data_IF_675233961398
#
_entry.id   IF_675233961398
#
_cell.length_a   1.000
_cell.length_b   1.000
_cell.length_c   1.000
_cell.angle_alpha   90.00
_cell.angle_beta   90.00
_cell.angle_gamma   90.00
#
_symmetry.space_group_name_H-M   'P 1'
#
loop_
_entity.id
_entity.type
_entity.pdbx_description
1 polymer ?
2 non-polymer ?
3 non-polymer ?
4 water ?
#
# COMPACT_ATOMS: atom_id res chain seq x y z
N UNK A 3 8.16 7.14 -5.89
CA UNK A 3 7.69 7.89 -4.70
C UNK A 3 6.18 7.74 -4.56
N UNK A 4 5.43 8.59 -5.24
CA UNK A 4 3.97 8.55 -5.19
C UNK A 4 3.43 7.19 -5.63
N UNK A 5 2.50 6.67 -4.85
CA UNK A 5 1.86 5.38 -5.13
C UNK A 5 0.37 5.64 -5.24
N UNK A 6 -0.34 4.84 -6.03
CA UNK A 6 -1.78 5.01 -6.09
C UNK A 6 -2.33 4.14 -4.97
N UNK A 7 -3.40 4.59 -4.34
CA UNK A 7 -3.95 3.87 -3.20
C UNK A 7 -5.45 3.67 -3.24
N UNK A 8 -5.91 2.78 -2.37
CA UNK A 8 -7.33 2.50 -2.20
C UNK A 8 -8.14 2.35 -3.49
N UNK A 9 -9.18 3.17 -3.68
CA UNK A 9 -10.02 3.05 -4.87
C UNK A 9 -9.37 3.43 -6.21
N UNK A 10 -8.17 4.02 -6.17
CA UNK A 10 -7.48 4.40 -7.40
C UNK A 10 -6.93 3.15 -8.10
N UNK A 11 -6.77 2.08 -7.33
CA UNK A 11 -6.24 0.82 -7.84
C UNK A 11 -7.26 0.17 -8.78
N UNK A 12 -6.79 -0.25 -9.94
CA UNK A 12 -7.66 -0.87 -10.94
C UNK A 12 -7.52 -2.40 -11.05
N UNK A 13 -6.46 -2.96 -10.48
CA UNK A 13 -6.23 -4.40 -10.53
C UNK A 13 -7.37 -5.23 -9.93
N UNK A 14 -7.76 -6.29 -10.64
CA UNK A 14 -8.83 -7.17 -10.18
C UNK A 14 -8.39 -7.96 -8.95
N UNK A 15 -7.16 -8.46 -8.99
CA UNK A 15 -6.58 -9.22 -7.89
C UNK A 15 -5.18 -8.71 -7.62
N UNK A 16 -4.78 -8.77 -6.35
CA UNK A 16 -3.46 -8.30 -5.93
C UNK A 16 -2.87 -9.27 -4.91
N UNK A 17 -1.55 -9.23 -4.74
CA UNK A 17 -0.89 -10.05 -3.73
C UNK A 17 -0.80 -9.07 -2.56
N UNK A 18 -1.34 -9.47 -1.42
CA UNK A 18 -1.39 -8.61 -0.24
C UNK A 18 -0.38 -8.88 0.86
N UNK A 19 0.28 -7.83 1.32
CA UNK A 19 1.25 -7.90 2.42
C UNK A 19 0.71 -6.92 3.47
N UNK A 20 0.55 -7.36 4.71
CA UNK A 20 0.01 -6.46 5.72
C UNK A 20 1.05 -5.53 6.33
N UNK A 21 0.62 -4.67 7.25
CA UNK A 21 1.50 -3.68 7.87
C UNK A 21 2.72 -4.24 8.61
N UNK A 22 2.68 -5.52 8.97
CA UNK A 22 3.79 -6.15 9.69
C UNK A 22 4.66 -7.09 8.84
N UNK A 23 4.34 -7.20 7.55
CA UNK A 23 5.13 -8.06 6.68
C UNK A 23 4.54 -9.44 6.45
N UNK A 24 3.35 -9.68 6.98
CA UNK A 24 2.68 -10.97 6.81
C UNK A 24 2.16 -11.05 5.37
N UNK A 25 2.53 -12.13 4.68
CA UNK A 25 2.11 -12.35 3.29
C UNK A 25 0.71 -12.97 3.31
N UNK A 26 -0.30 -12.15 3.04
CA UNK A 26 -1.69 -12.60 3.04
C UNK A 26 -2.14 -13.37 1.80
N UNK A 27 -1.29 -13.41 0.78
CA UNK A 27 -1.64 -14.14 -0.43
C UNK A 27 -2.40 -13.31 -1.45
N UNK A 28 -2.90 -13.99 -2.48
CA UNK A 28 -3.64 -13.33 -3.54
C UNK A 28 -5.07 -13.08 -3.10
N UNK A 29 -5.50 -11.83 -3.17
CA UNK A 29 -6.83 -11.43 -2.77
C UNK A 29 -7.49 -10.58 -3.85
N UNK A 30 -8.81 -10.59 -3.88
CA UNK A 30 -9.53 -9.75 -4.83
C UNK A 30 -9.30 -8.34 -4.29
N UNK A 31 -9.36 -7.34 -5.16
CA UNK A 31 -9.17 -5.96 -4.73
C UNK A 31 -10.20 -5.61 -3.64
N UNK A 32 -11.42 -6.09 -3.81
CA UNK A 32 -12.51 -5.86 -2.86
C UNK A 32 -12.15 -6.35 -1.44
N UNK A 33 -11.66 -7.58 -1.34
CA UNK A 33 -11.30 -8.14 -0.04
C UNK A 33 -10.10 -7.39 0.55
N UNK A 34 -9.15 -7.02 -0.31
CA UNK A 34 -7.96 -6.29 0.14
C UNK A 34 -8.38 -4.95 0.74
N UNK A 35 -9.35 -4.29 0.09
CA UNK A 35 -9.87 -3.01 0.56
C UNK A 35 -10.60 -3.18 1.90
N UNK A 36 -11.27 -4.31 2.08
CA UNK A 36 -11.97 -4.58 3.33
C UNK A 36 -10.98 -4.75 4.48
N UNK A 37 -9.92 -5.51 4.24
CA UNK A 37 -8.89 -5.74 5.26
C UNK A 37 -8.23 -4.42 5.67
N UNK A 38 -7.93 -3.57 4.69
CA UNK A 38 -7.31 -2.28 4.98
C UNK A 38 -8.24 -1.44 5.84
N UNK A 39 -9.52 -1.42 5.46
CA UNK A 39 -10.53 -0.65 6.16
C UNK A 39 -10.73 -1.07 7.61
N UNK A 40 -10.78 -2.38 7.86
CA UNK A 40 -10.98 -2.84 9.23
C UNK A 40 -9.80 -2.48 10.13
N UNK A 41 -8.63 -2.28 9.52
CA UNK A 41 -7.44 -1.92 10.27
C UNK A 41 -7.19 -0.42 10.28
N UNK A 42 -8.10 0.33 9.67
CA UNK A 42 -8.00 1.79 9.59
C UNK A 42 -6.69 2.22 8.95
N UNK A 43 -6.31 1.50 7.89
CA UNK A 43 -5.10 1.76 7.14
C UNK A 43 -5.46 1.89 5.65
N UNK A 44 -4.46 2.15 4.82
CA UNK A 44 -4.67 2.30 3.38
C UNK A 44 -4.12 1.09 2.64
N UNK A 45 -4.65 0.86 1.45
CA UNK A 45 -4.20 -0.22 0.58
C UNK A 45 -3.31 0.52 -0.42
N UNK A 46 -2.01 0.26 -0.39
CA UNK A 46 -1.08 0.96 -1.26
C UNK A 46 -0.46 0.05 -2.32
N UNK A 47 -0.54 0.47 -3.58
CA UNK A 47 0.03 -0.30 -4.67
C UNK A 47 1.54 -0.04 -4.72
N UNK A 48 2.31 -0.88 -4.05
CA UNK A 48 3.76 -0.70 -3.99
C UNK A 48 4.54 -1.30 -5.16
N UNK A 49 3.95 -2.27 -5.86
CA UNK A 49 4.61 -2.89 -7.00
C UNK A 49 3.57 -3.08 -8.11
N UNK A 50 3.27 -1.99 -8.84
CA UNK A 50 2.29 -1.97 -9.93
C UNK A 50 2.54 -2.97 -11.04
N UNK A 51 3.80 -3.21 -11.36
CA UNK A 51 4.14 -4.12 -12.45
C UNK A 51 4.46 -5.57 -12.07
N UNK A 52 4.27 -5.92 -10.80
CA UNK A 52 4.51 -7.28 -10.35
C UNK A 52 3.33 -8.13 -10.79
N UNK A 53 3.49 -9.45 -10.79
CA UNK A 53 2.42 -10.35 -11.21
C UNK A 53 2.04 -11.37 -10.14
N UNK A 54 0.89 -11.18 -9.47
CA UNK A 54 -0.04 -10.06 -9.68
C UNK A 54 0.51 -8.82 -8.95
N UNK A 55 -0.07 -7.63 -9.20
CA UNK A 55 0.40 -6.41 -8.54
C UNK A 55 0.43 -6.55 -7.02
N UNK A 56 1.49 -6.03 -6.40
CA UNK A 56 1.64 -6.13 -4.94
C UNK A 56 1.14 -4.89 -4.20
N UNK A 57 0.32 -5.13 -3.19
CA UNK A 57 -0.23 -4.08 -2.35
C UNK A 57 0.23 -4.28 -0.92
N UNK A 58 0.50 -3.18 -0.23
CA UNK A 58 0.92 -3.23 1.15
C UNK A 58 -0.07 -2.43 1.98
N UNK A 59 -0.43 -2.96 3.14
CA UNK A 59 -1.35 -2.27 4.03
C UNK A 59 -0.49 -1.38 4.92
N UNK A 60 -0.76 -0.07 4.89
CA UNK A 60 0.02 0.88 5.68
C UNK A 60 -0.69 2.22 5.73
N UNK A 61 -0.22 3.10 6.61
CA UNK A 61 -0.79 4.43 6.70
C UNK A 61 -0.02 5.25 5.66
N UNK A 62 -0.67 5.56 4.55
CA UNK A 62 -0.03 6.32 3.47
C UNK A 62 0.44 7.72 3.86
N UNK A 63 -0.36 8.44 4.64
CA UNK A 63 0.01 9.78 5.05
C UNK A 63 1.26 9.79 5.90
N UNK A 64 1.31 8.89 6.88
CA UNK A 64 2.45 8.79 7.78
C UNK A 64 3.70 8.39 6.99
N UNK A 65 3.53 7.47 6.04
CA UNK A 65 4.63 7.01 5.20
C UNK A 65 5.18 8.17 4.36
N UNK A 66 4.29 8.87 3.66
CA UNK A 66 4.68 9.99 2.82
C UNK A 66 5.33 11.13 3.59
N UNK A 67 4.80 11.44 4.77
CA UNK A 67 5.37 12.51 5.59
C UNK A 67 6.81 12.16 5.96
N UNK A 68 7.03 10.93 6.41
CA UNK A 68 8.36 10.48 6.80
C UNK A 68 9.35 10.51 5.64
N UNK A 69 8.88 10.15 4.45
CA UNK A 69 9.74 10.15 3.26
C UNK A 69 10.19 11.56 2.92
N UNK A 70 9.25 12.50 2.96
CA UNK A 70 9.55 13.89 2.65
C UNK A 70 10.43 14.50 3.73
N UNK A 71 10.18 14.10 4.97
CA UNK A 71 10.94 14.58 6.11
C UNK A 71 12.40 14.18 5.86
N UNK A 72 12.61 12.89 5.61
CA UNK A 72 13.93 12.33 5.34
C UNK A 72 14.69 13.10 4.26
N UNK A 73 14.03 13.32 3.12
CA UNK A 73 14.63 14.04 2.01
C UNK A 73 15.05 15.45 2.38
N UNK A 74 14.15 16.17 3.04
CA UNK A 74 14.40 17.55 3.46
C UNK A 74 15.55 17.67 4.45
N UNK A 75 15.51 16.86 5.51
CA UNK A 75 16.53 16.89 6.55
C UNK A 75 17.94 16.64 6.02
N UNK A 76 18.08 15.64 5.16
CA UNK A 76 19.38 15.28 4.59
C UNK A 76 19.94 16.32 3.62
N UNK A 77 19.15 17.34 3.30
CA UNK A 77 19.61 18.35 2.37
C UNK A 77 19.73 19.77 2.94
N UNK A 78 19.55 19.90 4.25
CA UNK A 78 19.65 21.20 4.92
C UNK A 78 20.57 21.11 6.14
X LIG B 1 -16.64 -9.18 0.79
X LIG B 1 -14.81 -9.96 -0.11
X LIG B 1 -17.11 -9.64 2.90
X LIG B 1 -18.03 -8.05 -0.46
X LIG C 1 -18.12 -11.59 0.17
X LIG D 1 -7.00 6.35 4.72
#
# INVERSE_FOLDING_TARGET
MSKDFIINEQIRAREVRLIDQNGDQLGIKSKQEALEIAARRNLDLVLVAPNAKPPVCRIMDYGKFRFEQQKKEKEARK
PBM PB C1 C2 C3
CL CL
CL CL
#
